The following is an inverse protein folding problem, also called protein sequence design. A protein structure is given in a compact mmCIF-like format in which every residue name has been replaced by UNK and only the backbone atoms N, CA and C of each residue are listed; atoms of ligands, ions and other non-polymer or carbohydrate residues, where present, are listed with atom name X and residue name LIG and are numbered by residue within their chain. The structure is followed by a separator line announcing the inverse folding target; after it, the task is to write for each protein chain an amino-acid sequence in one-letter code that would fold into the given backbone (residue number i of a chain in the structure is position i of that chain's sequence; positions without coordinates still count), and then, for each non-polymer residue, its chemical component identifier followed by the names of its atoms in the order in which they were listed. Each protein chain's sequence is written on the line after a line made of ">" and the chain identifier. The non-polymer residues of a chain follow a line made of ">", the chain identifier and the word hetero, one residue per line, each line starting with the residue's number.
data_IF_658172620784
#
_entry.id   IF_658172620784
#
_cell.length_a   1.000
_cell.length_b   1.000
_cell.length_c   1.000
_cell.angle_alpha   90.00
_cell.angle_beta   90.00
_cell.angle_gamma   90.00
#
_symmetry.space_group_name_H-M   'P 1'
#
loop_
_entity.id
_entity.type
_entity.pdbx_description
1 polymer ?
#
# COMPACT_ATOMS: atom_id res chain seq x y z
N UNK A 1 -27.47 12.02 11.18
CA UNK A 1 -26.02 11.01 11.32
C UNK A 1 -24.73 12.06 11.64
N UNK A 2 -24.12 11.44 12.76
CA UNK A 2 -23.19 12.59 13.45
C UNK A 2 -22.01 12.39 12.34
N UNK A 3 -20.92 13.42 12.45
CA UNK A 3 -19.79 12.89 11.14
C UNK A 3 -18.99 12.05 11.56
N UNK A 4 -19.03 11.67 12.76
CA UNK A 4 -18.49 10.31 13.19
C UNK A 4 -18.58 8.84 12.79
N UNK A 5 -19.92 8.90 12.81
CA UNK A 5 -21.00 7.97 12.67
C UNK A 5 -20.66 7.52 10.81
N UNK A 6 -21.05 8.42 10.04
CA UNK A 6 -20.52 8.47 8.41
C UNK A 6 -19.26 8.02 8.19
N UNK A 7 -17.90 8.86 9.08
CA UNK A 7 -16.63 8.11 8.98
C UNK A 7 -16.61 6.71 9.44
N UNK A 8 -16.94 6.32 10.51
CA UNK A 8 -17.08 5.22 10.78
C UNK A 8 -17.58 4.14 9.80
N UNK A 9 -18.67 4.24 9.08
CA UNK A 9 -18.99 3.46 8.24
C UNK A 9 -18.19 3.43 6.77
N UNK A 10 -17.67 4.62 6.37
CA UNK A 10 -16.80 4.48 5.15
C UNK A 10 -15.69 3.82 5.54
N UNK A 11 -14.82 4.32 6.39
CA UNK A 11 -13.65 3.28 6.98
C UNK A 11 -14.16 1.80 6.85
N UNK A 12 -15.69 1.76 7.37
CA UNK A 12 -15.53 -0.22 7.52
C UNK A 12 -16.12 -0.61 6.06
N UNK A 13 -16.17 0.47 5.27
CA UNK A 13 -16.42 0.08 3.52
C UNK A 13 -15.63 -0.17 3.35
N UNK A 14 -14.14 0.90 3.56
CA UNK A 14 -12.74 0.56 2.85
C UNK A 14 -12.51 -0.83 3.38
N UNK A 15 -12.72 -1.00 4.69
CA UNK A 15 -11.91 -2.49 5.34
C UNK A 15 -12.77 -3.80 4.38
N UNK A 16 -13.64 -4.13 4.28
CA UNK A 16 -14.67 -4.63 4.02
C UNK A 16 -14.52 -4.63 2.03
N UNK A 17 -13.98 -3.95 1.75
CA UNK A 17 -13.56 -4.07 0.53
C UNK A 17 -12.15 -4.49 0.01
N UNK A 18 -11.35 -3.88 0.96
CA UNK A 18 -9.93 -4.56 0.93
C UNK A 18 -9.96 -6.03 1.02
N UNK A 19 -11.04 -6.60 2.42
CA UNK A 19 -10.94 -8.21 2.50
C UNK A 19 -11.69 -8.67 1.67
N UNK A 20 -12.36 -7.79 1.10
CA UNK A 20 -12.85 -8.91 -0.34
C UNK A 20 -12.01 -8.85 -1.21
N UNK A 21 -11.34 -8.20 -1.48
CA UNK A 21 -10.01 -8.54 -2.78
C UNK A 21 -9.00 -9.17 -2.28
N UNK A 22 -8.82 -9.54 -0.83
CA UNK A 22 -7.91 -10.60 -0.26
C UNK A 22 -8.37 -11.82 -0.47
N UNK A 23 -9.82 -11.88 0.06
CA UNK A 23 -10.63 -13.50 0.08
C UNK A 23 -10.57 -13.82 -1.14
N UNK A 24 -10.92 -13.19 -2.32
CA UNK A 24 -10.80 -13.29 -3.65
C UNK A 24 -9.39 -13.75 -4.20
N UNK A 25 -8.65 -13.24 -3.78
CA UNK A 25 -7.28 -13.56 -3.86
C UNK A 25 -6.79 -14.94 -3.96
N UNK A 26 -7.21 -15.22 -2.06
CA UNK A 26 -6.82 -16.19 -1.17
C UNK A 26 -7.93 -17.43 -1.94
N UNK A 27 -8.52 -17.07 -2.65
CA UNK A 27 -9.19 -18.47 -3.14
C UNK A 27 -8.84 -19.19 -4.50
N UNK A 28 -7.81 -18.06 -5.39
CA UNK A 28 -7.21 -18.00 -6.15
C UNK A 28 -5.97 -19.12 -5.75
N UNK A 29 -5.44 -18.54 -4.86
CA UNK A 29 -4.28 -19.02 -4.24
C UNK A 29 -4.54 -20.40 -3.76
N UNK A 30 -5.40 -20.59 -3.07
CA UNK A 30 -5.84 -21.92 -2.63
C UNK A 30 -6.71 -22.78 -3.81
N UNK A 31 -6.62 -22.50 -4.98
CA UNK A 31 -7.23 -23.49 -6.19
C UNK A 31 -5.72 -23.85 -6.64
N UNK A 32 -4.94 -22.87 -6.70
CA UNK A 32 -3.51 -23.22 -7.54
C UNK A 32 -2.73 -24.28 -6.50
N UNK A 33 -2.76 -23.83 -5.45
CA UNK A 33 -2.00 -24.89 -4.49
C UNK A 33 -2.41 -26.00 -4.25
N UNK A 34 -3.96 -26.26 -3.90
CA UNK A 34 -4.64 -27.46 -4.18
C UNK A 34 -4.70 -28.19 -5.68
N UNK A 35 -4.41 -27.60 -6.87
CA UNK A 35 -4.13 -28.22 -8.25
C UNK A 35 -2.51 -28.85 -8.00
N UNK A 36 -1.91 -28.18 -7.34
CA UNK A 36 -0.34 -28.30 -7.22
C UNK A 36 0.15 -29.28 -6.27
N UNK A 37 -0.91 -29.67 -5.15
CA UNK A 37 -0.71 -30.88 -4.50
C UNK A 37 -1.60 -31.78 -4.59
N UNK A 38 -1.87 -31.79 -5.84
CA UNK A 38 -2.75 -32.68 -6.68
C UNK A 38 -4.30 -33.24 -6.02
N UNK A 39 -4.78 -32.46 -5.00
CA UNK A 39 -5.83 -33.19 -4.32
C UNK A 39 -6.86 -32.36 -5.24
N UNK A 40 -6.98 -31.32 -6.27
CA UNK A 40 -7.97 -30.71 -6.68
C UNK A 40 -7.60 -30.98 -8.47
N UNK A 41 -8.45 -31.66 -9.32
CA UNK A 41 -8.32 -31.81 -10.49
C UNK A 41 -7.82 -30.80 -11.19
N UNK A 42 -6.82 -30.52 -12.62
CA UNK A 42 -6.92 -29.27 -13.05
C UNK A 42 -7.73 -28.98 -14.47
N UNK A 43 -8.51 -30.14 -14.42
CA UNK A 43 -9.37 -29.86 -16.01
C UNK A 43 -10.76 -29.58 -15.18
N UNK A 44 -11.85 -29.66 -13.81
CA UNK A 44 -12.52 -29.45 -13.09
C UNK A 44 -13.23 -28.06 -13.45
N UNK A 45 -14.21 -28.45 -13.86
CA UNK A 45 -15.64 -26.32 -13.44
C UNK A 45 -14.69 -25.43 -12.85
N UNK A 46 -14.50 -25.87 -11.67
CA UNK A 46 -14.08 -24.82 -10.95
C UNK A 46 -12.45 -24.62 -11.42
N UNK A 47 -11.99 -25.40 -11.00
CA UNK A 47 -10.61 -25.40 -11.95
C UNK A 47 -10.27 -23.95 -13.11
N UNK A 48 -11.02 -24.23 -14.11
CA UNK A 48 -11.26 -23.31 -15.45
C UNK A 48 -12.20 -22.22 -14.88
N UNK A 49 -13.09 -22.16 -14.03
CA UNK A 49 -13.76 -20.98 -14.17
C UNK A 49 -12.49 -19.79 -13.09
N UNK A 50 -12.06 -20.36 -12.04
CA UNK A 50 -10.77 -19.51 -11.28
C UNK A 50 -10.03 -19.16 -12.06
N UNK A 51 -9.46 -20.04 -13.03
CA UNK A 51 -8.53 -19.45 -14.27
C UNK A 51 -9.04 -18.59 -15.04
N UNK A 52 -9.53 -18.61 -15.54
CA UNK A 52 -9.96 -17.49 -16.15
C UNK A 52 -10.70 -16.27 -15.78
N UNK A 53 -10.96 -16.14 -14.56
CA UNK A 53 -11.29 -14.99 -13.92
C UNK A 53 -10.25 -14.83 -13.08
N UNK A 54 -9.31 -15.18 -13.06
CA UNK A 54 -7.67 -14.78 -12.49
C UNK A 54 -6.86 -14.55 -13.48
N UNK A 55 -6.93 -15.21 -14.75
CA UNK A 55 -5.43 -14.78 -15.87
C UNK A 55 -5.23 -13.87 -16.10
N UNK A 56 -6.28 -13.05 -16.36
CA UNK A 56 -5.87 -10.88 -16.94
C UNK A 56 -5.21 -10.75 -15.60
N UNK A 57 -5.12 -10.86 -14.54
CA UNK A 57 -4.64 -10.41 -13.70
C UNK A 57 -2.87 -11.00 -13.36
N UNK A 58 -3.30 -12.77 -13.33
CA UNK A 58 -2.50 -13.48 -12.85
C UNK A 58 -1.25 -13.40 -14.16
N UNK A 59 -1.73 -13.38 -15.79
CA UNK A 59 -0.11 -13.40 -16.75
C UNK A 59 1.11 -12.27 -16.88
N UNK A 60 0.04 -10.82 -16.45
CA UNK A 60 1.22 -9.73 -16.19
C UNK A 60 1.99 -9.56 -14.69
N UNK A 61 1.89 -10.71 -13.57
CA UNK A 61 2.52 -10.78 -12.78
C UNK A 61 3.78 -11.90 -13.10
N UNK A 62 2.57 -13.20 -13.81
CA UNK A 62 3.51 -14.30 -14.41
C UNK A 62 4.95 -14.20 -15.14
N UNK A 63 4.12 -12.89 -15.81
CA UNK A 63 5.91 -12.52 -16.70
C UNK A 63 6.48 -11.75 -16.42
N UNK A 64 6.21 -11.06 -15.02
CA UNK A 64 7.14 -10.40 -14.09
C UNK A 64 8.38 -10.96 -13.69
N UNK A 65 7.19 -12.32 -13.03
CA UNK A 65 8.51 -13.39 -12.30
C UNK A 65 9.44 -13.96 -13.57
N UNK A 66 8.66 -14.40 -14.24
CA UNK A 66 9.76 -15.09 -15.76
C UNK A 66 10.66 -14.39 -15.67
N UNK A 67 10.54 -12.92 -16.23
CA UNK A 67 11.48 -12.18 -15.98
C UNK A 67 12.84 -12.21 -14.93
N UNK A 68 12.62 -12.49 -13.74
CA UNK A 68 13.27 -12.36 -12.30
C UNK A 68 14.01 -13.96 -12.50
N UNK A 69 13.60 -14.70 -13.47
CA UNK A 69 13.92 -16.07 -13.32
C UNK A 69 12.65 -16.69 -11.99
N UNK A 70 12.43 -16.65 -11.37
CA UNK A 70 11.63 -17.09 -10.41
C UNK A 70 10.51 -18.20 -10.90
N UNK A 71 10.01 -18.92 -10.10
CA UNK A 71 9.06 -19.86 -10.82
C UNK A 71 7.73 -19.19 -11.25
N UNK A 72 7.13 -19.16 -12.26
CA UNK A 72 5.81 -18.69 -12.36
C UNK A 72 4.86 -19.44 -11.81
N UNK A 73 4.52 -20.62 -11.31
CA UNK A 73 3.84 -20.95 -10.30
C UNK A 73 3.40 -20.50 -8.66
N UNK A 74 4.25 -19.41 -8.61
CA UNK A 74 4.32 -18.85 -7.50
C UNK A 74 3.41 -17.39 -7.82
N UNK A 75 3.08 -17.35 -9.36
CA UNK A 75 2.22 -15.92 -9.13
C UNK A 75 1.22 -15.65 -8.48
N UNK A 76 0.48 -16.88 -8.05
CA UNK A 76 -0.76 -16.74 -7.30
C UNK A 76 -0.43 -16.67 -5.80
N UNK A 77 0.67 -16.91 -5.36
CA UNK A 77 1.21 -16.02 -3.99
C UNK A 77 1.45 -14.73 -3.95
N UNK A 78 2.15 -14.43 -4.38
CA UNK A 78 2.73 -12.42 -5.20
C UNK A 78 1.27 -12.43 -5.51
N UNK A 79 -0.05 -12.53 -6.12
CA UNK A 79 -1.68 -12.11 -6.67
C UNK A 79 -1.75 -12.06 -5.05
N UNK A 80 -1.81 -12.76 -3.73
CA UNK A 80 -2.73 -12.95 -2.59
C UNK A 80 -1.76 -11.18 -1.77
N UNK A 81 -0.31 -11.56 -1.89
CA UNK A 81 0.62 -10.64 -1.44
C UNK A 81 0.26 -9.15 -1.77
N UNK A 82 0.09 -8.96 -3.19
CA UNK A 82 -0.34 -7.95 -3.64
C UNK A 82 -1.32 -7.53 -3.73
N UNK A 83 -2.74 -8.23 -3.30
CA UNK A 83 -3.95 -7.48 -3.12
C UNK A 83 -4.15 -7.38 -1.57
N UNK A 84 -3.20 -7.70 -0.68
CA UNK A 84 -2.90 -7.34 0.92
C UNK A 84 -2.49 -6.23 0.71
N UNK A 85 -1.40 -5.84 0.02
CA UNK A 85 -0.71 -4.40 0.06
C UNK A 85 -1.49 -3.41 -0.40
N UNK A 86 -3.00 -3.77 -1.48
CA UNK A 86 -3.10 -2.70 -2.36
C UNK A 86 -4.56 -2.28 -1.50
N UNK A 87 -5.32 -3.68 -0.68
CA UNK A 87 -6.01 -3.32 0.47
C UNK A 87 -5.45 -2.34 1.62
N UNK A 88 -4.48 -2.80 2.14
CA UNK A 88 -3.75 -1.82 3.27
C UNK A 88 -3.34 -0.13 2.72
N UNK A 89 -3.37 -0.36 1.16
CA UNK A 89 -3.07 1.22 0.70
C UNK A 89 -4.31 1.76 0.71
N UNK A 90 -5.46 1.11 0.22
CA UNK A 90 -6.59 1.97 0.06
C UNK A 90 -7.23 2.17 1.52
N UNK A 91 -7.40 1.19 2.17
CA UNK A 91 -7.70 1.41 4.10
C UNK A 91 -7.05 2.42 4.49
N UNK A 92 -5.96 2.49 4.23
CA UNK A 92 -4.88 3.82 4.43
C UNK A 92 -5.19 5.41 4.40
N UNK A 93 -5.62 5.22 2.55
CA UNK A 93 -5.79 6.20 2.02
C UNK A 93 -6.91 7.08 2.75
N UNK A 94 -7.74 6.05 2.60
CA UNK A 94 -9.46 6.57 3.36
C UNK A 94 -9.91 6.81 4.65
N UNK A 95 -8.34 6.76 5.45
CA UNK A 95 -8.44 7.02 6.70
C UNK A 95 -7.58 8.11 6.82
N UNK A 96 -6.55 8.38 5.78
CA UNK A 96 -6.17 9.24 6.21
C UNK A 96 -6.78 11.16 5.70
N UNK A 97 -7.64 10.81 4.49
CA UNK A 97 -8.53 11.83 3.56
C UNK A 97 -9.66 11.58 5.08
N UNK A 98 -10.18 11.32 5.62
CA UNK A 98 -11.26 10.76 6.46
C UNK A 98 -10.25 11.86 7.96
N UNK A 99 -9.32 11.28 8.51
CA UNK A 99 -8.81 11.94 9.73
C UNK A 99 -8.66 13.74 9.15
N UNK A 100 -7.84 13.66 7.50
CA UNK A 100 -7.62 15.17 7.18
C UNK A 100 -9.37 16.17 7.07
N UNK A 101 -10.09 15.53 6.50
CA UNK A 101 -11.68 15.86 6.30
C UNK A 101 -12.44 16.56 7.72
N UNK A 102 -12.28 15.12 8.47
CA UNK A 102 -13.19 15.03 10.10
C UNK A 102 -12.03 16.45 10.75
N UNK A 103 -10.80 16.29 10.66
CA UNK A 103 -9.85 17.24 11.33
C UNK A 103 -10.61 18.39 10.80
N UNK A 104 -10.72 18.89 9.68
CA UNK A 104 -10.64 19.88 8.84
C UNK A 104 -12.18 20.93 9.29
N UNK A 105 -12.67 19.85 9.41
CA UNK A 105 -13.99 20.05 9.92
C UNK A 105 -14.92 20.31 11.56
N UNK A 106 -14.12 19.73 12.56
CA UNK A 106 -13.76 20.05 13.55
C UNK A 106 -13.18 21.33 14.27
N UNK A 107 -12.39 22.01 13.46
CA UNK A 107 -11.80 23.19 12.90
C UNK A 107 -12.70 24.63 13.74
N UNK A 108 -14.00 23.92 13.52
CA UNK A 108 -14.78 25.83 13.35
C UNK A 108 -14.33 26.53 14.64
N UNK A 109 -13.99 25.86 15.49
CA UNK A 109 -13.82 27.03 16.46
C UNK A 109 -12.60 26.62 17.27
N UNK A 110 -11.43 25.86 16.88
CA UNK A 110 -10.02 25.26 16.95
C UNK A 110 -9.18 26.31 17.02
N UNK A 111 -8.14 26.45 18.07
CA UNK A 111 -7.22 27.39 18.19
C UNK A 111 -6.04 27.50 16.84
N UNK A 112 -5.45 28.05 16.18
CA UNK A 112 -4.62 28.56 15.26
C UNK A 112 -3.48 27.12 14.99
N UNK A 113 -3.09 26.80 16.69
CA UNK A 113 -2.27 25.49 16.96
C UNK A 113 -2.48 24.27 16.20
N UNK A 114 -3.81 23.80 16.44
CA UNK A 114 -4.62 22.46 16.06
C UNK A 114 -4.82 22.97 14.60
N UNK A 115 -4.96 23.86 13.71
CA UNK A 115 -5.04 23.87 12.82
C UNK A 115 -3.36 23.53 12.19
N UNK A 116 -2.54 24.28 12.61
CA UNK A 116 -1.22 23.84 11.90
C UNK A 116 -0.84 21.87 12.33
N UNK A 117 -1.12 21.73 13.72
CA UNK A 117 -1.20 20.07 14.26
C UNK A 117 -1.87 19.20 13.05
N UNK A 118 -2.92 19.82 12.52
CA UNK A 118 -3.66 18.76 11.23
C UNK A 118 -2.55 19.09 10.07
N UNK A 119 -2.45 19.98 9.69
CA UNK A 119 -1.02 20.23 8.54
C UNK A 119 -0.58 19.53 8.85
N UNK A 120 0.60 20.18 9.81
CA UNK A 120 1.75 19.47 9.52
C UNK A 120 1.44 17.80 9.97
N UNK A 121 0.63 16.95 10.51
CA UNK A 121 0.48 15.28 10.29
C UNK A 121 -0.26 15.06 9.39
N UNK A 122 -1.07 15.66 8.66
CA UNK A 122 -1.47 14.98 6.68
C UNK A 122 -0.25 15.45 6.22
N UNK A 123 0.70 16.61 6.24
CA UNK A 123 1.50 16.20 4.97
C UNK A 123 2.70 14.81 5.72
N UNK A 124 3.01 14.90 6.76
CA UNK A 124 3.82 13.81 6.99
C UNK A 124 2.95 12.79 6.39
N UNK A 125 1.86 12.27 6.87
CA UNK A 125 0.88 11.43 6.44
C UNK A 125 0.97 10.90 5.01
N UNK A 126 0.86 11.80 4.15
CA UNK A 126 1.02 12.09 2.62
C UNK A 126 2.34 11.35 2.48
N UNK A 127 3.51 12.09 2.50
CA UNK A 127 4.51 11.36 2.47
C UNK A 127 5.35 10.38 2.83
N UNK A 128 5.18 9.73 4.27
CA UNK A 128 4.90 8.54 4.50
C UNK A 128 4.23 7.42 3.63
N UNK A 129 3.09 7.84 3.23
CA UNK A 129 2.09 6.91 2.04
C UNK A 129 2.92 6.59 0.95
N UNK A 130 3.40 7.85 0.58
CA UNK A 130 4.39 7.89 -0.79
C UNK A 130 5.35 7.32 -0.89
N UNK A 131 5.94 6.93 0.64
CA UNK A 131 7.43 6.28 0.67
C UNK A 131 6.85 4.80 0.72
N UNK A 132 5.48 4.26 1.31
CA UNK A 132 5.06 3.01 1.43
C UNK A 132 4.84 2.80 0.15
N UNK A 133 4.15 2.90 -0.77
CA UNK A 133 3.78 2.81 -2.06
C UNK A 133 4.88 2.99 -2.93
N UNK A 134 6.05 3.67 -2.76
CA UNK A 134 6.97 3.22 -3.34
C UNK A 134 7.97 1.89 -2.70
N UNK A 135 7.47 1.70 -1.66
CA UNK A 135 8.37 0.07 -0.99
C UNK A 135 7.93 -0.84 -1.62
N UNK A 136 6.19 -0.65 -1.75
CA UNK A 136 5.65 -1.71 -3.07
C UNK A 136 6.07 -1.88 -3.99
N UNK A 137 6.10 -1.12 -5.09
CA UNK A 137 6.36 -1.05 -6.44
C UNK A 137 7.39 -1.08 -6.50
N UNK A 138 8.71 -1.11 -5.72
CA UNK A 138 10.16 -1.49 -5.74
C UNK A 138 10.01 -2.96 -5.79
N UNK A 139 9.29 -3.83 -4.71
CA UNK A 139 9.10 -5.31 -4.98
C UNK A 139 8.29 -5.72 -6.58
N UNK A 140 7.97 -4.68 -7.20
CA UNK A 140 7.84 -5.26 -8.86
C UNK A 140 8.29 -4.50 -9.86
N UNK A 141 9.45 -4.19 -9.04
CA UNK A 141 10.87 -3.58 -10.04
C UNK A 141 10.33 -2.66 -11.40
N UNK A 142 9.59 -1.84 -10.88
CA UNK A 142 9.15 -1.34 -12.00
C UNK A 142 10.09 -0.02 -12.01
N UNK A 143 10.61 0.68 -12.60
CA UNK A 143 11.48 1.76 -12.64
C UNK A 143 10.95 2.93 -12.60
N UNK A 144 11.58 3.75 -11.12
CA UNK A 144 10.87 5.20 -11.13
C UNK A 144 11.05 5.83 -12.57
N UNK A 145 11.29 5.80 -13.45
CA UNK A 145 11.60 6.80 -14.59
C UNK A 145 10.30 6.65 -15.31
N UNK A 146 9.06 5.25 -15.12
CA UNK A 146 7.95 5.56 -15.46
C UNK A 146 6.79 6.62 -15.21
N UNK A 147 6.51 7.26 -16.51
CA UNK A 147 5.71 8.79 -16.50
C UNK A 147 4.49 8.99 -14.80
N UNK A 148 3.79 7.44 -15.10
CA UNK A 148 2.87 7.34 -13.84
C UNK A 148 3.24 7.38 -12.56
N UNK A 149 4.56 7.47 -11.95
CA UNK A 149 5.10 7.26 -11.05
C UNK A 149 6.12 8.77 -10.69
N UNK A 150 5.88 9.28 -11.90
CA UNK A 150 6.63 10.97 -11.66
C UNK A 150 6.14 11.78 -10.25
N UNK A 151 4.71 11.65 -9.99
CA UNK A 151 4.66 12.63 -9.03
C UNK A 151 5.13 11.70 -7.66
N UNK A 152 4.70 10.56 -7.66
CA UNK A 152 5.50 9.92 -6.30
C UNK A 152 7.13 9.90 -6.26
N UNK A 153 7.93 10.16 -6.97
CA UNK A 153 9.26 9.95 -7.23
C UNK A 153 9.59 11.71 -6.63
N UNK A 154 8.94 12.41 -7.06
CA UNK A 154 9.06 13.90 -6.69
C UNK A 154 8.79 13.99 -5.41
N UNK A 155 7.63 13.60 -4.43
CA UNK A 155 7.27 13.51 -3.48
C UNK A 155 8.25 12.63 -2.33
N UNK A 156 8.91 11.79 -2.70
CA UNK A 156 10.00 10.93 -1.85
C UNK A 156 11.25 10.85 -2.07
N UNK A 157 11.78 11.30 -3.71
CA UNK A 157 13.33 11.36 -4.05
C UNK A 157 14.23 12.04 -2.56
N UNK A 158 13.73 13.30 -2.64
CA UNK A 158 14.66 14.42 -1.76
C UNK A 158 14.53 13.45 0.08
N UNK A 159 13.97 12.67 0.03
CA UNK A 159 14.18 12.18 1.34
C UNK A 159 15.21 10.40 0.87
N UNK A 160 14.60 10.06 0.00
CA UNK A 160 14.70 8.89 -0.03
C UNK A 160 16.75 8.70 -1.13
N UNK A 161 16.85 9.69 -1.61
CA UNK A 161 18.55 9.71 -2.29
C UNK A 161 19.16 10.01 -1.68
N UNK A 162 19.04 10.84 -0.45
CA UNK A 162 19.97 11.13 0.62
C UNK A 162 20.00 9.65 1.70
N UNK A 163 19.29 9.03 1.81
CA UNK A 163 19.19 7.84 2.36
C UNK A 163 20.26 6.99 1.56
N UNK A 164 19.61 6.93 0.83
CA UNK A 164 20.29 5.62 -0.76
C UNK A 164 21.62 5.78 -0.74
N UNK A 165 22.40 6.62 -0.25
CA UNK A 165 23.92 7.08 -0.10
C UNK A 165 24.55 6.50 0.98
N UNK A 166 23.78 6.29 2.23
CA UNK A 166 24.26 5.44 3.44
C UNK A 166 23.98 3.92 3.19
N UNK A 167 22.30 3.75 2.98
CA UNK A 167 22.02 2.38 2.89
C UNK A 167 21.97 2.26 1.12
N UNK A 168 22.27 1.75 0.09
CA UNK A 168 22.00 1.44 -0.94
C UNK A 168 21.21 0.01 -1.16
N UNK A 169 20.43 -0.20 -2.20
CA UNK A 169 19.60 -1.26 -2.75
C UNK A 169 20.42 -2.51 -2.26
N UNK A 170 20.02 -3.65 -2.27
CA UNK A 170 20.51 -4.80 -1.97
C UNK A 170 19.58 -5.39 -3.03
N UNK A 171 20.18 -5.66 -4.08
CA UNK A 171 19.85 -5.82 -5.08
C UNK A 171 18.44 -5.63 -6.21
N UNK A 172 17.07 -6.36 -5.71
CA UNK A 172 15.68 -6.01 -6.21
C UNK A 172 15.30 -4.60 -4.80
N UNK A 173 15.63 -4.99 -4.04
CA UNK A 173 14.68 -4.86 -2.38
C UNK A 173 15.53 -3.54 -1.93
N UNK A 174 14.95 -2.58 -2.09
CA UNK A 174 15.46 -1.31 -1.71
C UNK A 174 14.84 -0.64 0.01
N UNK A 175 16.17 -1.06 0.78
CA UNK A 175 15.53 -1.33 2.35
C UNK A 175 15.34 0.43 2.87
N UNK A 176 15.52 1.34 1.78
CA UNK A 176 15.86 3.23 2.10
C UNK A 176 14.38 3.55 2.31
N UNK A 177 13.33 2.86 1.87
CA UNK A 177 12.14 3.85 2.13
C UNK A 177 11.34 3.27 3.63
N UNK A 178 12.15 1.76 4.32
CA UNK A 178 11.52 1.56 5.69
C UNK A 178 12.25 2.30 6.58
N UNK A 179 13.79 3.03 6.04
CA UNK A 179 14.23 3.68 6.60
C UNK A 179 13.52 5.08 6.74
N UNK A 180 13.49 5.32 5.44
CA UNK A 180 12.83 7.01 5.24
C UNK A 180 11.48 6.54 6.05
N UNK A 181 10.47 5.76 6.26
CA UNK A 181 9.32 5.47 6.98
C UNK A 181 9.91 6.02 8.18
N UNK A 182 10.55 5.27 8.85
CA UNK A 182 10.42 5.16 10.03
C UNK A 182 11.09 6.42 10.96
N UNK A 183 12.49 7.24 10.38
CA UNK A 183 13.10 8.63 10.33
C UNK A 183 11.73 9.64 10.51
N UNK A 184 10.71 9.39 9.39
CA UNK A 184 9.64 10.25 9.08
C UNK A 184 8.69 10.34 10.62
N UNK A 185 8.76 8.89 10.63
CA UNK A 185 7.41 8.51 12.07
C UNK A 185 8.08 9.00 13.21
N UNK A 186 9.61 9.30 13.67
CA UNK A 186 10.18 9.65 14.68
C UNK A 186 10.13 11.39 14.63
N UNK A 187 10.60 11.77 13.78
CA UNK A 187 10.69 13.34 12.99
C UNK A 187 9.13 14.27 13.09
N UNK A 188 8.03 13.57 12.64
CA UNK A 188 6.31 13.56 13.25
C UNK A 188 6.25 13.62 14.49
N UNK A 189 6.52 12.82 15.19
CA UNK A 189 6.28 13.15 16.58
C UNK A 189 7.36 13.96 17.34
N UNK A 190 8.30 14.15 17.07
CA UNK A 190 9.48 15.56 17.75
C UNK A 190 8.38 16.77 17.42
N UNK A 191 8.24 17.11 16.08
CA UNK A 191 7.48 18.07 15.21
C UNK A 191 6.01 18.03 16.11
N UNK A 192 5.63 17.84 16.20
CA UNK A 192 4.18 17.27 17.23
C UNK A 192 4.35 17.43 18.44
N UNK A 193 4.73 16.89 19.36
CA UNK A 193 5.60 16.90 20.47
C UNK A 193 5.88 18.49 21.02
N UNK A 194 6.63 19.11 20.17
CA UNK A 194 7.31 20.76 20.31
C UNK A 194 6.00 21.77 19.69
N UNK A 195 4.95 21.54 18.67
CA UNK A 195 4.22 22.70 18.15
C UNK A 195 2.69 22.73 19.58
N UNK A 196 2.42 21.49 20.38
CA UNK A 196 1.65 21.32 21.52
C UNK A 196 2.33 21.41 23.04
N UNK A 197 3.55 21.52 23.08
CA UNK A 197 4.28 21.76 23.91
C UNK A 197 4.61 23.45 24.13
N UNK A 198 4.63 24.18 23.17
CA UNK A 198 4.48 25.85 23.08
C UNK A 198 3.25 26.57 23.22
#
# INVERSE_FOLDING_TARGET
>A
MTFTAVAAMTDLVARSVALGIVALSGVVWLTHWGVRQRRIGPFTPWSKTVRHLSDPVLRPLEKQLVWRGANPQDASLWLLGLSVLVGLVLVSLVRWILGFVLGAIALSQAPPRVWAGVAVSSAFGLVMMAIFVRYLISWFGVPPTVRWLRPLVWLTDWILVPIRRVLPPFGIIDASPIAAYFALHLLRGLVMSVLFRA
#
